data_IF_271593165851
#
_entry.id   IF_271593165851
#
_cell.length_a   1.000
_cell.length_b   1.000
_cell.length_c   1.000
_cell.angle_alpha   90.00
_cell.angle_beta   90.00
_cell.angle_gamma   90.00
#
_symmetry.space_group_name_H-M   'P 1'
#
loop_
_entity.id
_entity.type
_entity.pdbx_description
1 polymer ?
#
# COMPACT_ATOMS: atom_id res chain seq x y z
N UNK A 1 0.06 -6.40 -24.21
CA UNK A 1 -1.19 -6.68 -23.39
C UNK A 1 -2.14 -5.29 -23.49
N UNK A 2 -3.10 -5.54 -23.40
CA UNK A 2 -4.07 -4.47 -23.10
C UNK A 2 -4.27 -4.07 -21.41
N UNK A 3 -4.72 -3.46 -21.19
CA UNK A 3 -5.36 -3.24 -19.46
C UNK A 3 -6.18 -4.58 -19.30
N UNK A 4 -7.55 -4.94 -19.80
CA UNK A 4 -8.01 -5.92 -19.39
C UNK A 4 -7.00 -6.93 -19.12
N UNK A 5 -6.49 -7.65 -19.90
CA UNK A 5 -5.38 -8.85 -19.63
C UNK A 5 -4.20 -8.53 -18.56
N UNK A 6 -3.94 -7.19 -18.76
CA UNK A 6 -2.64 -6.86 -17.48
C UNK A 6 -3.20 -7.17 -16.23
N UNK A 7 -4.76 -6.14 -15.98
CA UNK A 7 -5.49 -6.28 -14.83
C UNK A 7 -5.31 -7.61 -14.19
N UNK A 8 -5.92 -8.75 -15.36
CA UNK A 8 -6.08 -10.25 -15.06
C UNK A 8 -4.49 -10.67 -14.38
N UNK A 9 -3.74 -10.51 -14.96
CA UNK A 9 -3.00 -11.20 -14.28
C UNK A 9 -1.96 -10.63 -13.87
N UNK A 10 -2.50 -9.55 -12.77
CA UNK A 10 -2.09 -8.40 -11.93
C UNK A 10 -2.74 -8.78 -10.37
N UNK A 11 -3.85 -9.20 -10.73
CA UNK A 11 -5.08 -9.39 -9.88
C UNK A 11 -5.35 -7.77 -9.76
N UNK A 12 -5.77 -6.56 -10.05
CA UNK A 12 -5.46 -5.65 -10.02
C UNK A 12 -6.70 -5.24 -10.63
N UNK A 13 -7.38 -3.65 -10.56
CA UNK A 13 -8.67 -3.49 -11.62
C UNK A 13 -7.86 -2.67 -12.78
N UNK A 14 -8.66 -2.18 -13.95
CA UNK A 14 -7.99 -1.55 -15.15
C UNK A 14 -7.87 -0.38 -14.51
N UNK A 15 -9.03 0.37 -13.28
CA UNK A 15 -9.01 1.44 -12.90
C UNK A 15 -7.40 1.94 -12.22
N UNK A 16 -7.48 0.84 -11.40
CA UNK A 16 -5.90 0.77 -10.70
C UNK A 16 -4.80 1.15 -11.64
N UNK A 17 -5.00 0.40 -12.50
CA UNK A 17 -3.44 0.62 -13.52
C UNK A 17 -3.82 2.18 -14.35
N UNK A 18 -5.28 2.75 -14.79
CA UNK A 18 -4.97 4.12 -14.56
C UNK A 18 -4.67 5.05 -13.90
N UNK A 19 -4.63 4.54 -12.30
CA UNK A 19 -4.78 5.63 -11.32
C UNK A 19 -3.02 5.50 -11.33
N UNK A 20 -2.25 4.22 -11.47
CA UNK A 20 -1.06 4.50 -11.75
C UNK A 20 0.02 5.32 -12.71
N UNK A 21 -0.89 5.23 -13.56
CA UNK A 21 -0.31 5.75 -14.65
C UNK A 21 -0.61 7.25 -14.76
N UNK A 22 -1.56 7.95 -14.43
CA UNK A 22 -2.45 9.27 -14.07
C UNK A 22 -1.16 9.88 -12.69
N UNK A 23 -0.74 8.83 -12.02
CA UNK A 23 0.55 9.48 -10.40
C UNK A 23 1.68 9.76 -11.52
N UNK A 24 1.90 9.11 -12.49
CA UNK A 24 3.27 9.30 -12.93
C UNK A 24 4.08 8.30 -12.99
N UNK A 25 3.33 6.96 -12.17
CA UNK A 25 4.39 5.46 -11.68
C UNK A 25 4.66 4.71 -12.83
N UNK A 26 3.44 5.04 -14.12
CA UNK A 26 3.42 4.06 -15.14
C UNK A 26 3.56 4.92 -16.06
N UNK A 27 4.44 4.67 -17.04
CA UNK A 27 4.27 5.22 -18.54
C UNK A 27 4.32 3.91 -19.55
N UNK A 28 3.51 3.29 -20.20
CA UNK A 28 2.21 3.15 -20.67
C UNK A 28 2.06 3.40 -22.27
N UNK A 29 2.66 2.65 -23.10
CA UNK A 29 3.09 2.77 -24.47
C UNK A 29 1.28 2.70 -25.01
N UNK A 30 1.40 2.85 -26.14
CA UNK A 30 0.45 3.25 -27.22
C UNK A 30 0.13 1.98 -28.12
N UNK A 31 -0.82 1.56 -28.50
CA UNK A 31 -1.00 0.81 -30.33
C UNK A 31 -1.01 2.01 -31.17
N UNK A 32 -1.01 2.02 -32.15
CA UNK A 32 -1.21 2.56 -33.27
C UNK A 32 -2.49 3.11 -33.41
N UNK A 33 -4.11 1.67 -33.14
CA UNK A 33 -4.98 2.68 -32.69
C UNK A 33 -5.12 3.65 -31.65
N UNK A 34 -4.07 3.99 -30.68
CA UNK A 34 -4.38 4.75 -29.72
C UNK A 34 -5.02 3.99 -28.48
N UNK A 35 -4.79 2.45 -28.31
CA UNK A 35 -4.94 1.77 -26.77
C UNK A 35 -4.12 2.00 -26.44
N UNK A 36 -4.37 1.23 -25.01
CA UNK A 36 -2.68 1.61 -24.01
C UNK A 36 -1.95 -0.44 -24.17
N UNK A 37 -0.93 -0.01 -24.30
CA UNK A 37 -0.29 -1.27 -24.75
C UNK A 37 0.79 -1.43 -23.31
N UNK A 38 0.53 -2.91 -22.61
CA UNK A 38 1.37 -3.28 -21.81
C UNK A 38 2.53 -4.29 -21.84
N UNK A 39 3.60 -3.11 -21.84
CA UNK A 39 4.64 -4.32 -21.83
C UNK A 39 5.28 -5.15 -20.66
N UNK A 40 6.02 -6.40 -20.67
CA UNK A 40 6.15 -7.12 -19.47
C UNK A 40 7.34 -6.50 -18.71
N UNK A 41 7.68 -5.24 -18.65
CA UNK A 41 8.46 -4.52 -17.64
C UNK A 41 7.79 -3.61 -17.32
N UNK A 42 6.31 -2.98 -18.05
CA UNK A 42 5.17 -2.45 -17.49
C UNK A 42 4.28 -3.26 -16.30
N UNK A 43 4.53 -4.96 -16.44
CA UNK A 43 3.74 -5.53 -15.86
C UNK A 43 4.34 -5.73 -14.39
N UNK A 44 5.86 -6.30 -14.31
CA UNK A 44 6.67 -5.72 -13.64
C UNK A 44 6.87 -4.75 -12.38
N UNK A 45 6.39 -3.76 -13.37
CA UNK A 45 6.82 -2.67 -12.23
C UNK A 45 5.00 -2.36 -11.40
N UNK A 46 3.87 -2.62 -12.45
CA UNK A 46 3.02 -2.55 -11.82
C UNK A 46 2.87 -2.92 -10.59
N UNK A 47 3.03 -4.31 -10.41
CA UNK A 47 3.03 -5.36 -9.58
C UNK A 47 4.00 -4.92 -8.53
N UNK A 48 5.51 -4.30 -8.62
CA UNK A 48 5.69 -3.38 -7.25
C UNK A 48 5.24 -2.09 -6.61
N UNK A 49 4.36 -1.75 -7.76
CA UNK A 49 3.56 -0.59 -7.03
C UNK A 49 2.28 -0.80 -6.37
N UNK A 50 1.56 -1.88 -7.05
CA UNK A 50 0.47 -2.67 -6.30
C UNK A 50 1.43 -3.15 -5.01
N UNK A 51 2.44 -4.03 -4.80
CA UNK A 51 2.76 -4.69 -3.47
C UNK A 51 3.51 -3.50 -2.60
N UNK A 52 3.84 -2.49 -3.05
CA UNK A 52 4.41 -1.12 -2.04
C UNK A 52 3.16 -0.53 -1.43
N UNK A 53 2.06 -0.49 -2.13
CA UNK A 53 0.61 -0.12 -1.62
C UNK A 53 -0.20 -0.92 -0.76
N UNK A 54 0.51 -2.09 -1.02
CA UNK A 54 -0.17 -3.23 0.14
C UNK A 54 0.30 -2.96 1.21
N UNK A 55 1.57 -2.76 1.81
CA UNK A 55 2.80 -2.25 2.97
C UNK A 55 2.28 -0.90 2.87
N UNK A 56 1.01 0.00 2.93
CA UNK A 56 1.39 0.88 3.30
C UNK A 56 1.62 2.02 2.72
N UNK A 57 2.04 2.14 1.47
CA UNK A 57 2.70 3.60 1.00
C UNK A 57 2.02 3.85 -0.09
N UNK A 58 2.11 5.45 0.18
CA UNK A 58 1.31 6.39 -1.00
C UNK A 58 1.70 6.36 -2.20
N UNK A 59 0.90 6.74 -3.25
CA UNK A 59 1.67 6.87 -4.65
C UNK A 59 2.48 8.04 -4.50
N UNK A 60 2.30 8.96 -3.67
CA UNK A 60 3.42 10.02 -3.95
C UNK A 60 4.87 9.32 -3.15
N UNK A 61 5.12 8.60 -1.95
CA UNK A 61 5.95 7.71 -1.35
C UNK A 61 6.57 7.26 -2.46
N UNK A 62 5.85 6.25 -3.08
CA UNK A 62 6.18 5.55 -4.27
C UNK A 62 6.99 6.46 -5.39
N UNK A 63 6.37 7.25 -6.03
CA UNK A 63 7.17 8.34 -6.42
C UNK A 63 8.62 8.66 -6.16
N UNK A 64 8.90 8.95 -5.17
CA UNK A 64 10.21 9.52 -4.27
C UNK A 64 11.41 7.49 -4.36
N UNK A 65 10.76 6.51 -4.96
CA UNK A 65 11.33 5.37 -4.75
C UNK A 65 11.45 4.87 -6.13
N UNK A 66 11.22 5.91 -7.38
CA UNK A 66 10.79 5.29 -8.87
C UNK A 66 12.27 4.16 -9.29
N UNK A 67 13.48 5.01 -8.19
CA UNK A 67 14.45 3.68 -8.62
C UNK A 67 14.53 2.60 -8.30
N UNK A 68 13.41 2.31 -7.61
CA UNK A 68 13.51 0.61 -6.59
C UNK A 68 12.21 0.00 -7.58
N UNK A 69 12.00 0.61 -8.44
CA UNK A 69 10.73 0.33 -9.86
C UNK A 69 11.27 0.15 -10.83
N UNK A 70 12.63 0.17 -11.25
CA UNK A 70 13.36 -0.17 -12.64
C UNK A 70 12.81 -1.54 -13.04
N UNK A 71 12.46 -1.46 -14.09
CA UNK A 71 12.26 -2.77 -14.65
C UNK A 71 12.72 -4.01 -14.36
N UNK A 72 14.42 -4.37 -14.70
CA UNK A 72 14.80 -5.14 -14.30
C UNK A 72 15.66 -5.48 -12.82
N UNK A 73 14.79 -5.17 -11.89
CA UNK A 73 14.24 -4.63 -10.49
C UNK A 73 15.08 -5.61 -9.36
N UNK A 74 15.54 -6.31 -9.89
CA UNK A 74 16.53 -7.31 -8.92
C UNK A 74 17.24 -7.32 -8.28
N UNK A 75 18.22 -5.72 -8.18
CA UNK A 75 18.85 -5.11 -7.70
C UNK A 75 18.71 -4.59 -6.25
N UNK A 76 19.60 -4.58 -5.11
CA UNK A 76 18.95 -4.17 -3.95
C UNK A 76 19.38 -2.58 -4.47
N UNK A 77 18.33 -1.96 -3.52
CA UNK A 77 17.97 -0.16 -3.66
C UNK A 77 18.21 0.18 -2.54
N UNK A 78 19.16 0.94 -2.07
CA UNK A 78 19.67 1.54 -1.11
C UNK A 78 18.37 2.65 -0.38
N UNK A 79 17.83 3.40 -1.30
CA UNK A 79 17.33 4.19 -0.92
C UNK A 79 15.93 3.76 -0.34
N UNK A 80 15.54 1.99 -0.98
CA UNK A 80 14.06 1.39 -1.26
C UNK A 80 14.56 1.25 0.57
N UNK A 81 15.37 0.62 1.41
CA UNK A 81 15.83 -0.23 2.14
C UNK A 81 15.48 1.29 3.85
N UNK A 82 16.01 2.47 3.11
CA UNK A 82 15.78 3.71 3.91
C UNK A 82 14.48 3.60 4.01
N UNK A 83 13.72 3.90 2.86
CA UNK A 83 12.28 3.92 3.28
C UNK A 83 11.58 3.61 3.82
N UNK A 84 11.50 1.83 3.34
CA UNK A 84 10.90 0.97 4.36
C UNK A 84 11.22 0.56 5.76
N UNK A 85 12.46 1.45 6.15
CA UNK A 85 12.94 1.25 7.69
C UNK A 85 12.35 2.33 8.55
N UNK A 86 12.43 3.67 7.51
CA UNK A 86 11.05 4.99 8.03
C UNK A 86 9.81 4.67 8.08
N UNK A 87 9.46 3.55 6.92
CA UNK A 87 7.90 3.34 7.09
C UNK A 87 7.29 2.40 8.17
N UNK A 88 8.73 1.63 8.42
CA UNK A 88 8.46 -0.05 9.54
C UNK A 88 8.27 1.67 10.87
N UNK A 89 9.49 2.22 11.23
CA UNK A 89 9.36 3.24 12.45
C UNK A 89 7.79 3.77 12.67
N UNK A 90 7.49 4.31 11.61
CA UNK A 90 6.00 5.15 11.65
C UNK A 90 4.76 4.18 12.19
N UNK A 91 4.72 2.88 11.35
CA UNK A 91 3.87 1.92 11.86
C UNK A 91 3.92 1.35 13.36
N UNK A 92 5.49 1.29 13.49
CA UNK A 92 5.76 1.11 15.09
C UNK A 92 4.82 1.61 16.27
N UNK A 93 5.22 3.25 15.14
CA UNK A 93 4.48 4.15 16.37
C UNK A 93 3.18 4.35 16.24
N UNK A 94 2.35 4.02 15.62
CA UNK A 94 0.68 4.21 15.22
C UNK A 94 0.55 2.88 15.75
N UNK A 95 1.28 1.94 16.10
CA UNK A 95 0.94 0.67 16.72
C UNK A 95 1.12 0.74 18.12
N UNK A 96 2.04 1.40 18.78
CA UNK A 96 2.36 2.19 19.69
C UNK A 96 1.19 2.49 20.57
N UNK A 97 0.82 3.79 19.70
CA UNK A 97 -0.24 4.37 20.03
C UNK A 97 -1.60 3.98 20.07
N UNK A 98 -1.97 2.96 19.14
CA UNK A 98 -3.44 2.32 19.19
C UNK A 98 -3.29 1.28 19.99
N UNK A 99 -2.10 0.64 20.60
CA UNK A 99 -1.79 -0.05 22.03
C UNK A 99 -2.86 0.54 22.79
N UNK A 100 -2.42 1.73 23.34
CA UNK A 100 -2.91 2.21 24.95
C UNK A 100 -3.83 2.58 24.44
N UNK A 101 -4.56 3.15 23.25
CA UNK A 101 -6.34 3.53 23.13
C UNK A 101 -6.76 2.04 23.50
N UNK A 102 -6.24 1.09 22.98
CA UNK A 102 -7.46 -0.11 23.44
C UNK A 102 -7.00 -0.34 24.19
N UNK A 103 -5.92 -0.36 25.56
CA UNK A 103 -5.78 -0.28 26.87
C UNK A 103 -6.81 0.51 27.79
N UNK A 104 -6.66 1.55 26.93
CA UNK A 104 -7.60 2.46 28.04
C UNK A 104 -9.07 2.48 27.69
N UNK A 105 -9.29 2.08 26.45
CA UNK A 105 -11.12 2.21 26.16
C UNK A 105 -11.38 0.23 27.47
N UNK A 106 -10.55 -0.39 27.10
CA UNK A 106 -10.65 -1.71 28.03
C UNK A 106 -11.02 -1.76 29.17
N UNK A 107 -10.06 -0.88 30.04
CA UNK A 107 -9.90 -0.47 31.22
C UNK A 107 -11.40 0.09 31.89
N UNK A 108 -11.84 1.33 30.87
CA UNK A 108 -12.74 2.25 30.74
C UNK A 108 -14.50 0.73 30.82
N UNK A 109 -14.19 -0.05 29.73
CA UNK A 109 -15.13 -0.95 30.09
C UNK A 109 -15.76 -1.92 31.18
N UNK A 110 -14.30 -2.67 31.68
CA UNK A 110 -14.06 -3.03 32.60
C UNK A 110 -15.09 -2.09 34.05
N UNK A 111 -14.53 -0.97 34.32
CA UNK A 111 -14.63 -0.48 34.98
C UNK A 111 -16.62 -0.11 35.19
N UNK A 112 -17.00 -0.05 33.80
CA UNK A 112 -18.32 0.02 33.85
C UNK A 112 -19.50 -1.13 34.26
N UNK A 113 -18.48 -2.21 33.76
CA UNK A 113 -19.46 -3.70 33.94
C UNK A 113 -19.10 -3.50 35.27
N UNK A 114 -18.32 -3.60 35.78
CA UNK A 114 -18.12 -3.82 37.01
C UNK A 114 -19.16 -2.75 37.91
N UNK A 115 -18.99 -1.39 37.41
CA UNK A 115 -20.55 -0.51 38.40
C UNK A 115 -21.36 -1.26 37.96
N UNK A 116 -22.01 -1.42 36.66
CA UNK A 116 -23.58 -1.93 37.17
C UNK A 116 -23.31 -2.97 37.65
N UNK A 117 -22.52 -4.45 37.72
CA UNK A 117 -22.55 -5.55 38.43
C UNK A 117 -22.86 -5.37 39.62
N UNK A 118 -22.08 -3.88 40.59
CA UNK A 118 -21.85 -3.91 41.77
C UNK A 118 -23.54 -3.50 41.93
N UNK A 119 -24.06 -2.47 41.24
CA UNK A 119 -25.58 -1.76 41.04
C UNK A 119 -26.49 -2.93 40.93
N UNK A 120 -26.83 -4.32 40.48
CA UNK A 120 -27.83 -5.25 39.88
C UNK A 120 -27.15 -5.86 42.02
N UNK A 121 -26.36 -5.90 42.17
CA UNK A 121 -25.96 -7.06 43.29
C UNK A 121 -26.62 -6.46 44.70
N UNK A 122 -26.96 -4.88 44.43
CA UNK A 122 -28.20 -4.24 45.30
C UNK A 122 -29.56 -4.56 44.97
#
# INVERSE_FOLDING_TARGET
MRSKEAAEKLGVTQRMLRHYEKEGLLDVGRTVNGYRSYSEADLRRAGRIRDFIATGFSTREIRSMSACLSGDGAGPCEGGIEKLTEKLEHIERLRAELDQKHSAVLDRLVTLRNGLATLSSH
#
